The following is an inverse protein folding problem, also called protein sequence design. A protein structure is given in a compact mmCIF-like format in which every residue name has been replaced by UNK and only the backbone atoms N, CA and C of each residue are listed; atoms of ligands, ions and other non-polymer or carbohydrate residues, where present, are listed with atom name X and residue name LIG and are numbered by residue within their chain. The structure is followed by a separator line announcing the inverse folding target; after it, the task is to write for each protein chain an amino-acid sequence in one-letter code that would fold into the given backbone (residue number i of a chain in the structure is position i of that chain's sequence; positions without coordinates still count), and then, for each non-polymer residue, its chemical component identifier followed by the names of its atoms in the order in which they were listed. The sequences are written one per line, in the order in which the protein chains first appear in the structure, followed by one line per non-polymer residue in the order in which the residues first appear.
data_IF_745298394568
#
_entry.id   IF_745298394568
#
_cell.length_a   1.000
_cell.length_b   1.000
_cell.length_c   1.000
_cell.angle_alpha   90.00
_cell.angle_beta   90.00
_cell.angle_gamma   90.00
#
_symmetry.space_group_name_H-M   'P 1'
#
loop_
_entity.id
_entity.type
_entity.pdbx_description
1 polymer ?
#
# COMPACT_ATOMS: atom_id res chain seq x y z
N UNK A 1 21.03 42.34 -13.37
CA UNK A 1 20.26 42.05 -14.28
C UNK A 1 20.27 40.83 -15.29
N UNK A 2 19.68 39.72 -15.19
CA UNK A 2 19.93 38.29 -15.57
C UNK A 2 19.71 39.06 -17.00
N UNK A 3 20.47 38.96 -18.32
CA UNK A 3 20.07 38.77 -19.31
C UNK A 3 19.32 38.10 -20.18
N UNK A 4 17.83 38.25 -19.81
CA UNK A 4 16.69 37.19 -20.59
C UNK A 4 16.68 37.75 -21.48
N UNK A 5 17.00 38.49 -22.45
CA UNK A 5 16.91 38.88 -23.95
C UNK A 5 17.71 37.81 -24.69
N UNK A 6 17.27 37.13 -25.75
CA UNK A 6 17.71 36.43 -26.67
C UNK A 6 17.76 34.95 -26.17
N UNK A 7 17.28 34.73 -24.77
CA UNK A 7 17.20 33.50 -24.40
C UNK A 7 15.95 32.31 -24.75
N UNK A 8 16.37 31.09 -25.44
CA UNK A 8 15.40 30.07 -25.84
C UNK A 8 14.17 29.80 -24.79
N UNK A 9 13.27 29.23 -25.40
CA UNK A 9 12.35 28.71 -24.88
C UNK A 9 12.39 27.73 -23.51
N UNK A 10 13.56 26.56 -23.75
CA UNK A 10 13.98 26.13 -23.10
C UNK A 10 14.12 26.65 -21.89
N UNK A 11 15.31 27.30 -22.05
CA UNK A 11 16.37 28.48 -21.14
C UNK A 11 15.71 28.97 -20.74
N UNK A 12 14.53 29.88 -20.76
CA UNK A 12 13.67 30.57 -20.54
C UNK A 12 12.25 29.87 -19.36
N UNK A 13 12.33 28.18 -19.53
CA UNK A 13 11.33 27.36 -18.89
C UNK A 13 12.27 26.90 -17.14
N UNK A 14 13.42 26.76 -17.46
CA UNK A 14 14.18 26.53 -16.38
C UNK A 14 14.49 27.80 -15.54
N UNK A 15 14.76 29.05 -15.90
CA UNK A 15 14.90 30.25 -15.55
C UNK A 15 13.71 30.33 -14.83
N UNK A 16 12.40 30.01 -15.38
CA UNK A 16 10.90 30.38 -14.39
C UNK A 16 11.03 29.24 -13.46
N UNK A 17 11.57 27.91 -13.45
CA UNK A 17 11.22 27.33 -11.81
C UNK A 17 12.33 27.36 -11.13
N UNK A 18 13.87 27.38 -11.77
CA UNK A 18 14.63 27.52 -10.55
C UNK A 18 15.65 28.34 -10.17
N UNK A 19 14.76 29.38 -10.39
CA UNK A 19 15.67 31.26 -10.56
C UNK A 19 14.95 32.15 -10.08
N UNK A 20 15.24 33.10 -9.30
CA UNK A 20 14.49 34.44 -8.78
C UNK A 20 14.36 35.17 -10.22
N UNK A 21 14.75 35.20 -11.21
CA UNK A 21 14.19 35.91 -12.51
C UNK A 21 13.32 34.92 -13.36
N UNK A 22 12.56 34.58 -12.57
CA UNK A 22 11.26 33.39 -13.20
C UNK A 22 10.21 34.06 -13.62
N UNK A 23 9.69 35.56 -12.71
CA UNK A 23 9.01 36.36 -13.76
C UNK A 23 8.93 36.97 -14.90
N UNK A 24 10.62 37.51 -14.96
CA UNK A 24 11.05 38.19 -16.21
C UNK A 24 10.87 37.04 -17.38
N UNK A 25 11.82 35.55 -16.99
CA UNK A 25 11.28 35.09 -17.77
C UNK A 25 10.24 34.60 -18.41
N UNK A 26 9.27 34.15 -17.68
CA UNK A 26 7.96 34.03 -18.10
C UNK A 26 7.39 35.57 -19.04
N UNK A 27 7.50 36.48 -18.43
CA UNK A 27 7.11 37.74 -19.77
C UNK A 27 7.72 37.68 -20.81
N UNK A 28 9.47 37.20 -21.01
CA UNK A 28 9.77 37.31 -22.28
C UNK A 28 9.54 35.94 -22.92
N UNK A 29 8.92 34.88 -22.53
CA UNK A 29 8.30 33.69 -22.92
C UNK A 29 7.17 33.93 -23.44
N UNK A 30 6.43 34.30 -23.18
CA UNK A 30 5.54 34.61 -23.06
C UNK A 30 5.17 35.91 -24.51
N UNK A 31 5.97 36.56 -25.48
CA UNK A 31 6.71 37.18 -26.40
C UNK A 31 7.20 36.42 -27.37
N UNK A 32 7.25 35.22 -27.43
CA UNK A 32 8.07 34.48 -28.04
C UNK A 32 7.54 33.18 -28.97
N UNK A 33 5.88 33.55 -28.86
CA UNK A 33 5.19 32.03 -29.07
C UNK A 33 5.46 30.94 -28.54
N UNK A 34 5.10 30.97 -27.40
CA UNK A 34 5.02 29.66 -26.37
C UNK A 34 4.02 28.77 -26.80
N UNK A 35 4.76 27.68 -27.16
CA UNK A 35 4.14 26.26 -27.24
C UNK A 35 3.42 26.02 -25.95
N UNK A 36 2.32 24.84 -25.61
CA UNK A 36 1.34 24.18 -24.75
C UNK A 36 2.19 24.14 -23.40
N UNK A 37 3.27 23.20 -23.72
CA UNK A 37 4.63 23.21 -22.66
C UNK A 37 4.90 24.67 -21.63
N UNK A 38 5.27 25.30 -22.16
CA UNK A 38 5.45 26.63 -22.44
C UNK A 38 4.99 27.46 -21.14
N UNK A 39 3.72 27.61 -21.84
CA UNK A 39 2.09 28.05 -21.26
C UNK A 39 2.34 27.18 -20.15
N UNK A 40 2.34 25.93 -19.49
CA UNK A 40 2.12 25.17 -18.75
C UNK A 40 3.06 25.59 -17.60
N UNK A 41 4.23 25.77 -17.67
CA UNK A 41 5.48 26.15 -17.05
C UNK A 41 5.40 27.98 -16.23
N UNK A 42 4.19 28.55 -16.64
CA UNK A 42 4.15 29.49 -16.59
C UNK A 42 3.04 29.93 -16.05
N UNK A 43 1.95 28.80 -15.95
CA UNK A 43 0.72 28.57 -15.32
C UNK A 43 1.26 28.22 -14.26
N UNK A 44 2.08 26.87 -13.59
CA UNK A 44 2.45 26.83 -12.55
C UNK A 44 3.56 28.04 -11.36
N UNK A 45 4.31 28.29 -11.89
CA UNK A 45 5.26 28.64 -11.03
C UNK A 45 5.09 30.14 -11.14
N UNK A 46 4.28 30.61 -12.03
CA UNK A 46 4.22 32.42 -11.82
C UNK A 46 2.87 32.95 -12.03
N UNK A 47 3.47 34.44 -11.85
CA UNK A 47 1.66 35.17 -11.44
C UNK A 47 1.26 35.33 -12.61
N UNK A 48 1.82 35.18 -13.99
CA UNK A 48 1.34 35.29 -15.60
C UNK A 48 0.79 34.21 -15.56
N UNK A 49 -0.19 33.26 -14.15
CA UNK A 49 -0.92 32.12 -14.83
C UNK A 49 -2.37 32.38 -15.58
N UNK A 50 -2.73 33.19 -15.26
CA UNK A 50 -4.12 33.93 -16.47
C UNK A 50 -3.59 34.26 -17.78
N UNK A 51 -2.81 34.61 -18.10
CA UNK A 51 -2.43 35.10 -19.32
C UNK A 51 -1.85 34.26 -20.03
N UNK A 52 -1.02 33.19 -19.11
CA UNK A 52 -0.70 32.18 -20.08
C UNK A 52 -1.88 31.01 -19.95
N UNK A 53 -2.70 30.94 -19.27
CA UNK A 53 -4.05 30.14 -19.18
C UNK A 53 -5.03 30.72 -20.83
N UNK A 54 -5.09 32.01 -20.56
CA UNK A 54 -6.08 32.55 -21.96
C UNK A 54 -4.93 32.21 -23.51
N UNK A 55 -3.75 32.12 -23.40
CA UNK A 55 -3.33 31.74 -24.88
C UNK A 55 -3.38 30.01 -24.96
N UNK A 56 -3.10 29.38 -23.76
CA UNK A 56 -3.34 27.66 -23.26
C UNK A 56 -4.67 27.47 -24.14
N UNK A 57 -5.86 28.67 -24.01
CA UNK A 57 -7.11 27.59 -24.24
C UNK A 57 -7.61 28.11 -25.74
N UNK A 58 -6.50 28.78 -26.41
CA UNK A 58 -6.83 29.11 -28.13
C UNK A 58 -5.30 28.07 -28.78
N UNK A 59 -4.87 27.49 -28.41
CA UNK A 59 -3.78 26.60 -28.84
C UNK A 59 -4.55 25.24 -28.57
N UNK A 60 -5.16 24.66 -29.30
CA UNK A 60 -5.99 23.54 -29.11
C UNK A 60 -5.49 22.38 -27.75
N UNK A 61 -5.60 22.70 -26.77
CA UNK A 61 -5.37 22.02 -25.57
C UNK A 61 -5.37 20.93 -25.69
N UNK A 62 -5.03 19.93 -24.74
CA UNK A 62 -5.23 18.27 -24.51
C UNK A 62 -5.91 18.29 -23.61
N UNK A 63 -6.34 17.20 -23.18
CA UNK A 63 -7.14 17.04 -21.90
C UNK A 63 -6.18 17.21 -20.51
N UNK A 64 -4.91 17.10 -20.38
CA UNK A 64 -3.71 17.39 -19.85
C UNK A 64 -3.54 18.52 -19.62
N UNK A 65 -3.78 19.23 -20.29
CA UNK A 65 -3.56 20.78 -20.64
C UNK A 65 -4.75 21.09 -20.44
N UNK A 66 -6.24 21.10 -20.49
CA UNK A 66 -7.50 21.15 -19.65
C UNK A 66 -7.63 21.34 -18.54
N UNK A 67 -7.35 19.82 -17.73
CA UNK A 67 -7.25 20.01 -16.47
C UNK A 67 -6.66 20.51 -15.81
N UNK A 68 -5.23 20.89 -15.72
CA UNK A 68 -3.98 21.96 -15.67
C UNK A 68 -4.98 23.38 -15.51
N UNK A 69 -5.49 23.88 -16.47
CA UNK A 69 -6.54 24.88 -16.49
C UNK A 69 -7.56 25.19 -15.70
N UNK A 70 -8.25 23.52 -15.45
CA UNK A 70 -9.01 23.80 -13.94
C UNK A 70 -8.04 23.96 -12.97
N UNK A 71 -7.47 23.37 -12.51
CA UNK A 71 -6.87 23.14 -11.83
C UNK A 71 -6.29 24.55 -10.74
N UNK A 72 -5.75 25.27 -12.09
CA UNK A 72 -4.51 26.26 -11.56
C UNK A 72 -4.84 27.67 -11.91
N UNK A 73 -6.35 28.10 -12.83
CA UNK A 73 -6.34 29.57 -13.47
C UNK A 73 -8.08 29.84 -13.37
N UNK A 74 -8.25 30.69 -13.58
CA UNK A 74 -9.47 31.40 -13.26
C UNK A 74 -10.73 30.67 -14.68
N UNK A 75 -9.75 30.15 -15.83
CA UNK A 75 -10.80 29.96 -16.73
C UNK A 75 -11.08 28.30 -16.62
N UNK A 76 -11.54 28.17 -15.46
CA UNK A 76 -11.80 26.28 -15.35
C UNK A 76 -13.70 26.74 -15.86
N UNK A 77 -13.92 27.20 -16.76
CA UNK A 77 -15.76 27.17 -16.70
C UNK A 77 -15.04 26.62 -18.48
N UNK A 78 -14.59 27.44 -18.88
CA UNK A 78 -13.98 27.50 -20.28
C UNK A 78 -13.00 26.07 -20.33
N UNK A 79 -12.06 25.44 -19.84
CA UNK A 79 -11.73 24.22 -19.91
C UNK A 79 -12.48 23.04 -19.89
N UNK A 80 -13.15 23.46 -18.64
CA UNK A 80 -14.18 22.40 -18.51
C UNK A 80 -15.29 22.18 -19.79
N UNK A 81 -15.88 23.56 -20.50
CA UNK A 81 -16.71 23.51 -21.73
C UNK A 81 -15.52 22.77 -22.50
N UNK A 82 -14.47 22.71 -22.89
CA UNK A 82 -13.63 22.41 -23.90
C UNK A 82 -13.44 21.34 -23.66
N UNK A 83 -12.74 20.41 -22.66
CA UNK A 83 -12.71 19.02 -22.17
C UNK A 83 -13.99 18.45 -22.46
N UNK A 84 -15.31 18.85 -22.42
CA UNK A 84 -16.46 18.24 -22.34
C UNK A 84 -16.67 18.02 -24.11
N UNK A 85 -15.97 18.99 -24.80
CA UNK A 85 -16.32 18.66 -26.61
C UNK A 85 -15.14 17.77 -26.93
N UNK A 86 -14.27 17.77 -26.51
CA UNK A 86 -12.89 16.43 -26.47
C UNK A 86 -13.75 14.91 -26.14
N UNK A 87 -13.21 14.29 -26.07
CA UNK A 87 -13.42 13.08 -25.47
C UNK A 87 -12.88 12.70 -24.18
N UNK A 88 -13.37 12.87 -23.05
CA UNK A 88 -12.84 12.99 -21.61
C UNK A 88 -12.79 11.37 -21.17
N UNK A 89 -11.72 10.86 -20.60
CA UNK A 89 -11.33 9.66 -19.97
C UNK A 89 -11.97 9.53 -18.63
N UNK A 90 -12.37 8.36 -18.34
CA UNK A 90 -12.65 8.47 -16.59
C UNK A 90 -11.61 8.54 -15.82
N UNK A 91 -9.76 8.17 -16.16
CA UNK A 91 -9.22 8.87 -15.71
C UNK A 91 -8.75 9.94 -15.13
N UNK A 92 -9.20 11.03 -16.71
CA UNK A 92 -9.58 12.13 -16.59
C UNK A 92 -10.18 13.05 -15.42
N UNK A 93 -11.68 12.18 -15.40
CA UNK A 93 -12.57 12.52 -14.84
C UNK A 93 -12.57 11.94 -13.10
N UNK A 94 -12.03 10.89 -12.86
CA UNK A 94 -10.98 10.62 -11.41
C UNK A 94 -10.15 11.51 -11.12
N UNK A 95 -9.41 12.17 -11.47
CA UNK A 95 -8.21 13.27 -11.85
C UNK A 95 -9.08 14.50 -10.97
N UNK A 96 -10.14 15.27 -11.92
CA UNK A 96 -10.66 16.09 -11.68
C UNK A 96 -11.37 16.10 -10.41
N UNK A 97 -12.31 14.66 -9.59
CA UNK A 97 -12.94 14.42 -8.71
C UNK A 97 -11.51 14.84 -7.73
N UNK A 98 -10.91 14.20 -7.52
CA UNK A 98 -9.83 14.24 -6.52
C UNK A 98 -9.17 15.41 -5.96
N UNK A 99 -8.71 16.33 -7.46
CA UNK A 99 -7.60 17.50 -7.03
C UNK A 99 -8.56 18.35 -7.33
N UNK A 100 -9.73 19.03 -8.09
CA UNK A 100 -10.29 20.20 -8.50
C UNK A 100 -11.93 20.32 -7.79
N UNK A 101 -11.93 21.86 -7.80
CA UNK A 101 -13.65 21.74 -7.13
C UNK A 101 -14.89 21.45 -8.08
N UNK A 102 -14.37 20.95 -9.49
CA UNK A 102 -15.29 20.37 -10.76
C UNK A 102 -15.46 19.09 -10.50
N UNK A 103 -15.25 18.88 -9.02
CA UNK A 103 -15.74 17.37 -8.28
C UNK A 103 -17.12 16.87 -8.57
N UNK A 104 -18.04 17.76 -8.52
CA UNK A 104 -19.40 16.99 -8.46
C UNK A 104 -19.77 16.95 -10.26
N UNK A 105 -19.24 17.90 -11.27
CA UNK A 105 -19.48 17.74 -12.32
C UNK A 105 -18.59 16.53 -13.13
N UNK A 106 -17.50 16.26 -12.93
CA UNK A 106 -16.92 15.25 -13.12
C UNK A 106 -17.43 14.01 -12.58
N UNK A 107 -17.67 13.90 -11.02
CA UNK A 107 -18.94 12.98 -11.11
C UNK A 107 -19.95 12.29 -11.34
N UNK A 108 -20.73 13.65 -11.84
CA UNK A 108 -21.58 13.09 -13.17
C UNK A 108 -21.39 12.48 -14.21
N UNK A 109 -20.41 13.71 -14.84
CA UNK A 109 -20.07 12.88 -16.35
C UNK A 109 -19.49 10.96 -16.13
N UNK A 110 -18.45 10.99 -15.13
CA UNK A 110 -17.97 9.75 -14.74
C UNK A 110 -19.34 8.70 -14.66
N UNK A 111 -20.34 9.21 -14.38
CA UNK A 111 -21.86 8.15 -13.59
C UNK A 111 -21.93 7.74 -15.83
N UNK A 112 -22.32 8.89 -16.06
CA UNK A 112 -22.93 8.90 -17.38
C UNK A 112 -22.25 8.00 -18.38
N UNK A 113 -20.77 7.59 -18.26
CA UNK A 113 -19.90 6.68 -18.98
C UNK A 113 -20.11 5.44 -17.95
N UNK A 114 -20.44 4.82 -16.79
CA UNK A 114 -20.64 3.78 -16.46
C UNK A 114 -19.11 3.66 -15.62
N UNK A 115 -18.71 4.16 -14.32
CA UNK A 115 -17.03 3.71 -14.26
C UNK A 115 -17.30 2.32 -13.85
N UNK A 116 -15.77 1.54 -14.23
CA UNK A 116 -15.71 0.81 -13.38
C UNK A 116 -15.33 0.42 -12.09
N UNK A 117 -15.35 -0.68 -11.53
CA UNK A 117 -15.68 -0.91 -10.22
C UNK A 117 -14.18 -0.39 -9.73
N UNK A 118 -12.94 -0.84 -10.70
CA UNK A 118 -11.59 0.05 -10.61
C UNK A 118 -11.38 1.55 -10.15
N UNK A 119 -12.41 2.19 -11.18
CA UNK A 119 -12.10 4.11 -10.86
C UNK A 119 -13.19 3.90 -9.90
N UNK A 120 -14.24 3.39 -9.22
CA UNK A 120 -14.95 3.68 -7.63
C UNK A 120 -14.50 3.18 -6.78
N UNK A 121 -13.16 1.95 -7.33
CA UNK A 121 -12.22 1.52 -5.80
C UNK A 121 -11.23 3.11 -5.58
N UNK A 122 -10.66 3.59 -6.62
CA UNK A 122 -9.84 4.16 -6.80
C UNK A 122 -10.69 5.79 -5.96
N UNK A 123 -11.82 5.99 -5.98
CA UNK A 123 -12.40 7.06 -5.86
C UNK A 123 -12.82 6.70 -4.34
N UNK A 124 -13.59 5.28 -4.06
CA UNK A 124 -13.35 5.76 -2.35
C UNK A 124 -12.15 5.58 -1.18
N UNK A 125 -10.85 5.27 -2.09
CA UNK A 125 -9.96 5.21 -1.39
C UNK A 125 -9.26 6.83 -1.15
N UNK A 126 -9.67 7.54 -2.53
CA UNK A 126 -8.83 8.57 -2.28
C UNK A 126 -9.34 9.90 -2.08
N UNK A 127 -11.03 10.18 -2.45
CA UNK A 127 -11.90 10.91 -2.70
C UNK A 127 -12.68 11.40 -1.29
N UNK A 128 -13.57 12.41 -0.77
CA UNK A 128 -14.39 12.79 -0.45
C UNK A 128 -15.68 12.53 -0.66
N UNK A 129 -15.63 11.80 -2.78
CA UNK A 129 -16.67 11.10 -3.03
C UNK A 129 -17.00 9.91 -2.37
N UNK A 130 -15.92 8.93 -1.59
CA UNK A 130 -15.85 7.52 -1.26
C UNK A 130 -16.86 7.54 -0.97
N UNK A 131 -18.31 7.90 -0.83
CA UNK A 131 -19.76 6.87 0.23
C UNK A 131 -20.47 7.11 -1.28
N UNK A 132 -20.33 8.08 -2.04
CA UNK A 132 -21.01 8.21 -3.81
C UNK A 132 -20.39 6.84 -3.92
N UNK A 133 -19.13 6.77 -4.47
CA UNK A 133 -18.22 5.55 -5.63
C UNK A 133 -18.30 4.02 -4.54
N UNK A 134 -18.72 4.29 -3.26
CA UNK A 134 -19.23 3.09 -2.17
C UNK A 134 -20.51 2.40 -2.84
N UNK A 135 -21.59 3.35 -2.66
CA UNK A 135 -23.22 3.21 -3.48
C UNK A 135 -22.78 2.59 -4.52
N UNK A 136 -22.12 3.45 -5.37
CA UNK A 136 -22.06 3.15 -6.18
C UNK A 136 -21.76 1.51 -6.88
N UNK A 137 -20.64 1.46 -6.18
CA UNK A 137 -20.00 0.21 -6.33
C UNK A 137 -20.93 -0.79 -5.91
N UNK A 138 -21.18 -1.14 -5.00
CA UNK A 138 -22.90 -1.50 -4.55
C UNK A 138 -23.51 -2.08 -5.82
N UNK A 139 -24.10 -1.04 -6.80
CA UNK A 139 -25.56 -1.05 -7.15
C UNK A 139 -24.53 -2.26 -8.33
N UNK A 140 -22.84 -1.86 -8.72
CA UNK A 140 -22.63 -2.57 -9.84
C UNK A 140 -21.99 -4.03 -9.52
N UNK A 141 -22.67 -4.78 -8.52
CA UNK A 141 -22.35 -5.94 -8.02
C UNK A 141 -20.95 -6.33 -7.85
N UNK A 142 -20.68 -5.88 -6.79
CA UNK A 142 -19.31 -5.43 -6.38
C UNK A 142 -18.36 -7.69 -6.45
N UNK A 143 -17.70 -7.46 -6.71
CA UNK A 143 -16.87 -8.22 -6.30
C UNK A 143 -16.40 -8.63 -4.81
N UNK A 144 -15.72 -9.89 -4.16
CA UNK A 144 -14.79 -10.07 -2.81
C UNK A 144 -13.93 -9.11 -2.93
N UNK A 145 -13.14 -8.78 -3.68
CA UNK A 145 -11.61 -7.71 -3.43
C UNK A 145 -12.65 -6.11 -3.59
N UNK A 146 -13.09 -6.05 -4.17
CA UNK A 146 -14.53 -4.55 -4.15
C UNK A 146 -14.95 -4.63 -2.63
N UNK A 147 -15.52 -5.91 -2.09
CA UNK A 147 -15.76 -5.43 -0.74
C UNK A 147 -15.09 -5.37 0.65
N UNK A 148 -13.72 -6.14 0.52
CA UNK A 148 -12.62 -6.09 0.89
C UNK A 148 -11.90 -4.36 1.18
N UNK A 149 -12.03 -4.33 -0.23
CA UNK A 149 -11.66 -2.58 -0.34
C UNK A 149 -12.86 -1.31 0.41
N UNK A 150 -14.18 -2.01 0.37
CA UNK A 150 -15.08 -1.05 0.29
C UNK A 150 -15.01 -1.61 2.56
N UNK A 151 -14.01 -2.47 3.13
CA UNK A 151 -14.24 -2.74 4.73
C UNK A 151 -13.45 -1.67 5.16
N UNK A 152 -12.19 -1.71 4.20
CA UNK A 152 -10.79 -0.88 4.29
C UNK A 152 -11.22 0.68 4.43
N UNK A 153 -11.51 0.72 3.54
CA UNK A 153 -11.77 2.59 3.08
C UNK A 153 -13.39 2.94 2.60
N UNK A 154 -13.82 2.44 3.16
CA UNK A 154 -15.31 3.36 3.13
C UNK A 154 -16.40 3.35 4.77
N UNK A 155 -17.03 3.88 5.46
CA UNK A 155 -18.03 3.96 6.57
C UNK A 155 -18.60 2.86 6.27
N UNK A 156 -19.26 2.15 5.06
CA UNK A 156 -20.11 0.83 4.89
C UNK A 156 -19.42 -0.46 5.03
N UNK A 157 -18.35 -0.17 5.94
CA UNK A 157 -17.65 -1.87 6.43
C UNK A 157 -18.64 -2.98 6.83
N UNK A 158 -19.89 -2.64 7.44
CA UNK A 158 -20.85 -3.81 8.12
C UNK A 158 -21.55 -4.20 6.77
N UNK A 159 -22.11 -3.13 5.59
CA UNK A 159 -22.61 -3.85 4.88
C UNK A 159 -21.53 -4.31 3.70
N UNK A 160 -20.37 -4.08 3.62
CA UNK A 160 -19.53 -4.75 2.95
C UNK A 160 -19.16 -5.86 3.29
N UNK A 161 -19.34 -6.22 4.72
CA UNK A 161 -18.56 -7.56 5.52
C UNK A 161 -20.04 -8.41 5.63
N UNK A 162 -21.22 -8.22 5.50
CA UNK A 162 -22.35 -9.25 5.46
C UNK A 162 -22.70 -9.41 4.11
N UNK A 163 -22.46 -8.51 2.98
CA UNK A 163 -22.73 -8.79 1.52
C UNK A 163 -21.10 -10.02 1.42
N UNK A 164 -20.26 -9.59 1.89
CA UNK A 164 -19.17 -10.51 1.78
C UNK A 164 -19.17 -12.09 2.08
N UNK A 165 -20.17 -11.61 2.97
CA UNK A 165 -19.77 -13.49 3.45
C UNK A 165 -21.02 -14.17 2.83
N UNK A 166 -22.05 -13.41 2.22
CA UNK A 166 -23.01 -13.92 1.72
C UNK A 166 -22.63 -14.04 0.19
N UNK A 167 -21.54 -13.79 -0.35
CA UNK A 167 -21.28 -13.91 -1.18
C UNK A 167 -19.69 -15.31 -1.11
N UNK A 168 -19.32 -15.64 -0.17
CA UNK A 168 -18.53 -16.84 0.48
C UNK A 168 -17.31 -16.56 0.01
N UNK A 169 -17.05 -16.01 1.33
CA UNK A 169 -15.16 -15.06 0.73
C UNK A 169 -14.14 -16.46 0.72
N UNK A 170 -13.20 -16.32 0.08
CA UNK A 170 -12.23 -17.49 -0.03
C UNK A 170 -11.18 -17.20 1.77
N UNK A 171 -10.63 -17.95 1.92
CA UNK A 171 -9.45 -18.44 2.92
C UNK A 171 -8.71 -16.77 2.86
N UNK A 172 -7.86 -16.73 1.04
CA UNK A 172 -7.34 -15.60 1.19
C UNK A 172 -8.09 -14.26 1.54
N UNK A 173 -9.43 -13.76 1.15
CA UNK A 173 -9.90 -13.07 1.52
C UNK A 173 -9.72 -12.57 3.26
N UNK A 174 -10.09 -13.84 4.11
CA UNK A 174 -10.40 -13.68 5.14
C UNK A 174 -8.78 -13.71 5.84
N UNK A 175 -7.98 -13.87 5.20
CA UNK A 175 -6.64 -13.48 5.95
C UNK A 175 -6.22 -12.32 5.56
N UNK A 176 -6.93 -11.54 4.42
CA UNK A 176 -6.72 -10.36 4.05
C UNK A 176 -7.34 -9.21 5.60
N UNK A 177 -7.98 -9.67 5.43
CA UNK A 177 -9.73 -8.90 6.18
C UNK A 177 -8.99 -8.65 7.67
N UNK A 178 -8.21 -10.22 8.58
CA UNK A 178 -7.27 -10.64 9.35
C UNK A 178 -6.37 -9.74 9.88
N UNK A 179 -5.48 -9.01 8.81
CA UNK A 179 -3.95 -8.85 8.69
C UNK A 179 -4.33 -7.02 8.47
N UNK A 180 -5.13 -6.77 7.93
CA UNK A 180 -5.37 -5.13 8.00
C UNK A 180 -6.52 -4.68 8.40
N UNK A 181 -7.62 -5.17 8.95
CA UNK A 181 -8.86 -4.28 9.37
C UNK A 181 -9.50 -4.70 10.95
N UNK A 182 -10.29 -3.68 11.03
CA UNK A 182 -10.88 -4.04 12.23
C UNK A 182 -11.64 -5.57 12.41
N UNK A 183 -12.07 -6.05 11.35
CA UNK A 183 -12.89 -7.04 11.58
C UNK A 183 -11.48 -8.43 11.57
N UNK A 184 -10.60 -8.39 12.03
CA UNK A 184 -9.88 -9.56 12.32
C UNK A 184 -10.27 -10.88 13.25
N UNK A 185 -11.57 -10.29 14.09
CA UNK A 185 -11.86 -11.26 14.74
C UNK A 185 -13.02 -12.00 13.73
N UNK A 186 -13.53 -11.41 13.61
CA UNK A 186 -15.15 -12.10 12.89
C UNK A 186 -14.75 -12.60 11.25
N UNK A 187 -13.20 -12.60 10.89
CA UNK A 187 -12.98 -13.08 9.82
C UNK A 187 -11.79 -14.44 10.14
N UNK A 188 -11.45 -14.05 11.17
CA UNK A 188 -10.68 -15.48 12.08
C UNK A 188 -11.62 -16.46 12.59
N UNK A 189 -13.25 -15.96 13.00
CA UNK A 189 -13.97 -16.95 13.31
C UNK A 189 -14.69 -17.13 12.25
N UNK A 190 -15.03 -16.97 11.05
CA UNK A 190 -15.04 -17.34 9.94
C UNK A 190 -14.49 -17.81 9.19
N UNK A 191 -13.15 -17.93 8.95
CA UNK A 191 -12.10 -18.87 8.51
C UNK A 191 -11.98 -20.62 9.26
N UNK A 192 -12.40 -20.10 10.36
CA UNK A 192 -11.84 -21.92 10.84
C UNK A 192 -13.48 -22.61 10.87
N UNK A 193 -14.73 -21.99 10.29
CA UNK A 193 -15.74 -22.42 9.86
C UNK A 193 -15.31 -23.09 8.33
N UNK A 194 -14.15 -22.82 7.77
CA UNK A 194 -13.98 -23.26 6.45
C UNK A 194 -13.29 -24.56 6.64
N UNK A 195 -12.56 -24.94 5.72
CA UNK A 195 -10.92 -25.67 5.84
C UNK A 195 -9.87 -24.56 5.48
N UNK A 196 -9.32 -24.48 7.19
CA UNK A 196 -8.40 -23.79 7.08
C UNK A 196 -6.94 -24.49 6.66
N UNK A 197 -6.22 -24.31 5.87
CA UNK A 197 -4.64 -24.50 5.41
C UNK A 197 -3.85 -24.37 6.77
N UNK A 198 -2.19 -25.18 6.75
CA UNK A 198 -1.62 -24.59 7.78
C UNK A 198 -1.22 -22.87 7.98
N UNK A 199 -0.79 -22.58 6.57
CA UNK A 199 -0.59 -21.40 6.35
C UNK A 199 -1.78 -20.04 7.27
N UNK A 200 -3.34 -20.66 6.72
CA UNK A 200 -4.38 -19.61 7.31
C UNK A 200 -4.67 -19.90 9.22
N UNK A 201 -3.84 -21.27 9.67
CA UNK A 201 -3.71 -21.24 11.19
C UNK A 201 -2.67 -20.78 11.58
N UNK A 202 -1.84 -20.34 10.82
CA UNK A 202 -0.80 -19.52 11.58
C UNK A 202 -0.75 -18.25 11.44
N UNK A 203 -1.71 -17.77 10.33
CA UNK A 203 -2.31 -16.30 10.68
C UNK A 203 -3.16 -16.33 11.95
N UNK A 204 -4.11 -17.11 12.24
CA UNK A 204 -4.79 -17.37 12.65
C UNK A 204 -4.03 -17.01 14.70
N UNK A 205 -2.95 -17.88 14.34
CA UNK A 205 -2.20 -17.54 15.89
C UNK A 205 -1.68 -16.09 16.01
N UNK A 206 -1.31 -15.31 14.87
CA UNK A 206 -0.72 -13.90 14.43
C UNK A 206 -1.93 -12.96 15.11
N UNK A 207 -2.62 -12.97 14.15
CA UNK A 207 -3.87 -11.78 14.55
C UNK A 207 -4.92 -11.98 14.95
N UNK A 208 -5.46 -13.21 16.03
CA UNK A 208 -6.43 -12.89 16.40
C UNK A 208 -6.49 -13.82 17.56
N UNK A 209 -7.60 -13.73 18.22
CA UNK A 209 -7.94 -14.17 19.47
C UNK A 209 -7.78 -15.95 19.82
N UNK A 210 -8.26 -16.37 18.25
CA UNK A 210 -8.54 -17.87 18.12
C UNK A 210 -7.22 -19.21 17.95
N UNK A 211 -5.83 -18.31 18.58
CA UNK A 211 -4.22 -18.93 18.33
C UNK A 211 -4.73 -20.39 19.38
N UNK A 212 -5.53 -20.16 19.97
CA UNK A 212 -5.29 -21.86 20.98
C UNK A 212 -6.43 -22.81 20.20
N UNK A 213 -7.30 -22.40 19.64
CA UNK A 213 -8.03 -22.92 18.64
C UNK A 213 -7.44 -23.46 17.64
N UNK A 214 -6.70 -22.29 16.48
CA UNK A 214 -6.11 -22.48 15.49
C UNK A 214 -4.80 -23.48 16.24
N UNK A 215 -4.12 -23.19 17.02
CA UNK A 215 -2.99 -23.86 17.46
C UNK A 215 -2.80 -25.64 17.19
N UNK A 216 -4.02 -26.09 18.06
CA UNK A 216 -4.62 -27.02 18.06
C UNK A 216 -4.86 -28.46 16.70
N UNK A 217 -5.43 -27.47 15.70
CA UNK A 217 -5.64 -27.99 14.61
C UNK A 217 -4.41 -27.95 13.92
N UNK A 218 -3.53 -27.15 14.07
CA UNK A 218 -2.11 -27.11 13.18
C UNK A 218 -1.15 -27.92 13.88
N UNK A 219 -1.21 -28.14 15.15
CA UNK A 219 -0.15 -29.43 15.14
C UNK A 219 -0.96 -30.88 15.53
N UNK A 220 -2.30 -30.71 14.93
CA UNK A 220 -2.72 -32.22 14.14
C UNK A 220 -2.31 -32.36 12.91
N UNK A 221 -1.89 -31.38 12.24
CA UNK A 221 -1.55 -31.14 10.64
C UNK A 221 -0.26 -31.58 9.92
N UNK A 222 0.80 -32.01 11.15
CA UNK A 222 2.21 -32.05 10.98
C UNK A 222 2.81 -31.08 10.23
N UNK A 223 2.93 -29.87 11.51
CA UNK A 223 3.07 -28.47 10.51
C UNK A 223 4.41 -28.88 10.26
N UNK A 224 5.25 -27.61 9.70
CA UNK A 224 6.56 -27.48 9.05
C UNK A 224 7.20 -26.95 10.11
N UNK A 225 8.77 -26.56 10.32
CA UNK A 225 9.72 -26.19 11.95
C UNK A 225 8.53 -24.57 11.74
N UNK A 226 8.70 -24.05 11.03
CA UNK A 226 8.03 -22.75 11.32
C UNK A 226 7.01 -22.25 11.60
N UNK A 227 5.94 -23.42 11.30
CA UNK A 227 4.50 -23.65 12.05
C UNK A 227 4.66 -24.02 13.61
N UNK A 228 6.13 -24.66 13.79
CA UNK A 228 5.64 -25.12 15.48
C UNK A 228 6.74 -23.73 15.82
N UNK A 229 7.38 -23.47 15.86
CA UNK A 229 7.66 -22.24 15.93
C UNK A 229 6.91 -20.91 15.99
N UNK A 230 6.15 -20.86 15.83
CA UNK A 230 4.63 -20.31 16.17
C UNK A 230 3.96 -20.27 16.88
N UNK A 231 3.65 -21.87 17.19
CA UNK A 231 3.14 -23.13 18.27
C UNK A 231 3.66 -22.60 19.36
N UNK A 232 5.09 -22.50 19.48
CA UNK A 232 6.03 -22.55 20.45
C UNK A 232 6.01 -21.00 20.71
N UNK A 233 5.75 -19.74 20.62
CA UNK A 233 5.85 -18.61 20.36
C UNK A 233 4.46 -18.29 21.21
N UNK A 234 3.67 -18.84 20.61
CA UNK A 234 2.28 -17.94 20.63
C UNK A 234 1.13 -18.32 21.23
N UNK A 235 1.13 -19.92 21.14
CA UNK A 235 0.13 -20.51 22.12
C UNK A 235 0.63 -21.18 23.07
N UNK A 236 -0.65 -22.21 24.03
CA UNK A 236 -0.35 -23.21 25.07
C UNK A 236 0.32 -24.51 24.56
N UNK A 237 0.27 -24.96 23.35
CA UNK A 237 1.10 -26.28 23.05
C UNK A 237 2.28 -26.17 22.73
N UNK A 238 3.17 -25.27 23.08
CA UNK A 238 4.62 -25.14 23.38
C UNK A 238 5.25 -26.18 23.40
N UNK A 239 5.42 -27.37 24.33
CA UNK A 239 5.69 -28.28 24.86
C UNK A 239 5.64 -29.45 23.55
N UNK A 240 4.38 -29.66 22.83
CA UNK A 240 4.37 -30.46 22.32
C UNK A 240 5.21 -30.31 20.84
N UNK A 241 4.72 -28.54 20.71
CA UNK A 241 5.68 -27.93 19.44
C UNK A 241 7.08 -28.41 19.81
N UNK A 242 7.52 -28.24 20.73
CA UNK A 242 9.01 -28.21 21.19
C UNK A 242 9.48 -29.84 20.64
N UNK A 243 8.70 -30.71 21.53
CA UNK A 243 9.13 -31.81 21.24
C UNK A 243 9.04 -32.59 19.44
N UNK A 244 7.93 -31.98 18.79
CA UNK A 244 7.59 -32.37 17.35
C UNK A 244 9.15 -31.83 16.42
N UNK A 245 9.03 -30.47 17.09
CA UNK A 245 10.40 -29.81 16.43
C UNK A 245 11.08 -30.42 16.35
N UNK A 246 11.82 -30.95 17.43
CA UNK A 246 13.23 -31.56 17.72
C UNK A 246 12.92 -33.38 16.83
N UNK A 247 11.97 -34.03 16.26
CA UNK A 247 11.64 -34.79 15.85
C UNK A 247 11.76 -34.61 14.12
N UNK A 248 11.55 -33.39 13.89
CA UNK A 248 11.62 -32.80 12.59
C UNK A 248 12.95 -32.37 12.55
N UNK A 249 14.28 -32.08 13.05
CA UNK A 249 15.85 -32.11 13.28
C UNK A 249 15.57 -30.20 12.65
N UNK A 250 15.27 -29.47 13.27
CA UNK A 250 14.83 -28.15 13.24
C UNK A 250 16.56 -27.56 13.05
N UNK A 251 16.36 -26.62 11.97
CA UNK A 251 17.89 -25.78 11.66
C UNK A 251 18.51 -24.76 13.01
N UNK A 252 19.55 -24.44 12.68
CA UNK A 252 20.09 -23.64 13.70
C UNK A 252 19.46 -22.13 12.97
N UNK A 253 18.73 -21.66 12.20
CA UNK A 253 17.67 -20.37 12.28
C UNK A 253 16.47 -20.85 12.82
N UNK A 254 16.04 -22.00 12.88
CA UNK A 254 14.85 -22.21 13.79
C UNK A 254 15.52 -22.03 15.47
N UNK A 255 16.12 -22.76 15.47
CA UNK A 255 16.73 -22.55 17.16
C UNK A 255 17.39 -20.81 17.28
N UNK A 256 17.74 -20.66 16.64
CA UNK A 256 17.81 -18.95 16.89
C UNK A 256 17.02 -17.51 16.96
N UNK A 257 16.07 -18.41 15.83
CA UNK A 257 14.37 -17.67 16.41
C UNK A 257 13.59 -17.90 17.86
N UNK A 258 14.05 -19.20 17.93
CA UNK A 258 13.22 -19.85 19.66
C UNK A 258 14.02 -18.70 20.57
N UNK A 259 15.58 -18.75 20.56
CA UNK A 259 16.33 -18.26 21.56
C UNK A 259 15.58 -16.57 21.80
N UNK A 260 15.87 -16.39 20.61
CA UNK A 260 15.04 -14.76 20.57
C UNK A 260 13.97 -14.39 20.70
N UNK A 261 12.95 -14.92 20.73
CA UNK A 261 11.52 -14.92 20.70
C UNK A 261 10.48 -15.84 21.66
N UNK A 262 11.36 -16.89 22.44
CA UNK A 262 10.31 -17.27 23.02
C UNK A 262 10.57 -18.04 23.95
N UNK A 263 9.63 -18.41 24.62
CA UNK A 263 10.23 -18.79 26.56
C UNK A 263 10.76 -19.80 26.38
N UNK A 264 11.35 -20.74 25.69
CA UNK A 264 12.20 -21.79 25.07
C UNK A 264 13.42 -21.54 25.03
N UNK A 265 13.97 -20.41 24.75
CA UNK A 265 15.42 -20.14 24.56
C UNK A 265 16.71 -21.02 25.58
N UNK A 266 16.39 -20.91 26.47
CA UNK A 266 17.51 -22.21 27.13
C UNK A 266 17.26 -23.38 26.36
N UNK A 267 16.66 -23.93 25.86
CA UNK A 267 16.17 -25.66 25.55
C UNK A 267 16.91 -25.07 23.92
N UNK A 268 16.31 -24.00 23.57
CA UNK A 268 16.85 -23.88 21.78
C UNK A 268 18.38 -23.44 21.88
N UNK A 269 18.78 -22.68 22.98
CA UNK A 269 20.47 -22.95 23.18
C UNK A 269 21.24 -24.13 23.19
N UNK A 270 20.58 -24.98 24.18
CA UNK A 270 21.14 -26.15 24.52
C UNK A 270 21.02 -27.41 23.39
N UNK A 271 20.32 -27.37 22.36
CA UNK A 271 20.13 -27.80 21.48
C UNK A 271 20.99 -27.15 19.66
N UNK A 272 21.01 -26.04 20.17
CA UNK A 272 21.78 -25.28 18.99
C UNK A 272 23.37 -25.68 19.07
N UNK A 273 23.68 -26.33 20.64
CA UNK A 273 25.36 -25.96 20.77
C UNK A 273 25.05 -27.44 20.68
N UNK A 274 24.24 -28.69 20.49
CA UNK A 274 24.38 -29.95 20.04
C UNK A 274 24.68 -29.90 18.84
N UNK A 275 24.12 -29.31 18.09
CA UNK A 275 24.31 -29.23 16.30
C UNK A 275 25.64 -28.47 16.06
N UNK A 276 26.53 -28.07 16.59
CA UNK A 276 27.52 -27.11 16.59
C UNK A 276 27.45 -25.60 15.38
N UNK A 277 26.96 -24.90 16.66
CA UNK A 277 26.54 -23.86 15.97
C UNK A 277 27.50 -22.61 14.65
N UNK A 278 27.66 -21.95 13.54
CA UNK A 278 28.40 -21.43 13.14
C UNK A 278 29.13 -20.11 13.87
N UNK A 279 29.85 -19.66 13.31
CA UNK A 279 30.76 -18.38 13.94
C UNK A 279 29.74 -17.43 13.22
N UNK A 280 28.95 -17.35 12.54
CA UNK A 280 27.38 -16.69 12.05
C UNK A 280 27.03 -16.78 12.74
N UNK A 281 25.94 -18.12 13.48
CA UNK A 281 25.01 -18.12 14.25
C UNK A 281 25.00 -17.64 15.63
N UNK A 282 26.83 -18.10 16.04
CA UNK A 282 27.24 -17.20 17.66
C UNK A 282 27.17 -15.31 17.24
N UNK A 283 27.77 -14.96 16.27
CA UNK A 283 27.51 -13.57 16.09
C UNK A 283 26.34 -13.20 15.89
N UNK A 284 25.58 -13.45 15.70
CA UNK A 284 23.85 -13.36 15.21
C UNK A 284 23.52 -13.33 17.05
N UNK A 285 23.37 -14.43 17.49
CA UNK A 285 23.24 -14.03 19.02
C UNK A 285 24.01 -13.33 19.94
N UNK A 286 24.87 -13.10 19.24
CA UNK A 286 25.80 -11.73 20.13
C UNK A 286 25.03 -10.42 19.90
N UNK A 287 24.70 -10.13 18.68
CA UNK A 287 24.12 -9.09 18.35
C UNK A 287 22.77 -9.20 18.78
N UNK A 288 21.80 -9.86 18.77
CA UNK A 288 20.23 -9.73 18.68
C UNK A 288 19.81 -10.45 20.04
N UNK A 289 20.52 -11.43 21.15
CA UNK A 289 19.87 -12.28 21.88
C UNK A 289 20.05 -11.31 23.56
N UNK A 290 19.86 -12.15 24.50
CA UNK A 290 20.16 -12.42 25.75
C UNK A 290 21.38 -13.01 26.03
N UNK A 291 21.80 -14.05 25.00
CA UNK A 291 22.94 -15.31 25.01
C UNK A 291 24.14 -14.49 24.73
N UNK A 292 24.18 -13.02 25.17
CA UNK A 292 25.60 -12.80 24.07
C UNK A 292 26.55 -13.28 24.44
N UNK A 293 26.85 -12.94 25.93
CA UNK A 293 27.82 -13.81 27.07
C UNK A 293 28.18 -15.39 26.44
N UNK A 294 27.42 -16.15 26.93
CA UNK A 294 27.35 -17.68 26.45
C UNK A 294 27.68 -17.50 24.69
N UNK A 295 27.19 -16.69 23.80
CA UNK A 295 27.79 -16.88 22.42
C UNK A 295 29.00 -16.52 22.16
N UNK A 296 29.59 -15.59 23.09
CA UNK A 296 30.91 -14.78 22.99
C UNK A 296 31.87 -15.83 23.84
N UNK A 297 31.72 -16.90 24.84
CA UNK A 297 32.42 -17.89 25.02
C UNK A 297 32.33 -18.68 24.34
N UNK A 298 31.53 -19.32 23.54
CA UNK A 298 31.26 -20.38 22.59
C UNK A 298 32.52 -20.09 21.08
N UNK A 299 32.13 -18.98 21.09
CA UNK A 299 32.87 -18.30 19.86
C UNK A 299 34.82 -18.24 19.80
N UNK A 300 34.62 -17.51 21.03
CA UNK A 300 36.49 -18.28 21.64
C UNK A 300 36.73 -19.41 21.68
N UNK A 301 36.21 -20.62 21.46
CA UNK A 301 36.18 -22.00 21.94
C UNK A 301 36.64 -22.45 20.34
N UNK A 302 36.06 -21.88 19.40
CA UNK A 302 35.70 -22.11 17.78
C UNK A 302 37.14 -21.35 16.85
N UNK A 303 37.66 -22.15 16.22
CA UNK A 303 38.72 -22.16 15.07
C UNK A 303 38.12 -21.02 14.37
N UNK A 304 39.03 -19.55 13.89
CA UNK A 304 38.64 -18.84 12.67
C UNK A 304 38.03 -19.46 12.00
N UNK A 305 37.26 -19.56 11.25
CA UNK A 305 35.92 -19.18 9.82
C UNK A 305 36.42 -18.33 9.30
N UNK A 306 36.34 -17.83 8.01
CA UNK A 306 35.97 -16.79 7.08
C UNK A 306 34.01 -17.04 6.70
N UNK A 307 33.52 -17.71 6.99
CA UNK A 307 32.00 -17.86 6.84
C UNK A 307 30.94 -17.42 8.02
#
# INVERSE_FOLDING_TARGET
MSNIEGKSNEELRDLIRYTDCGQQAAEQLLKQDPSNEDLRYIIEYTDYKQQAGELLLKQDPSNEELRYLIEYTDYKQEAWEQLLKQYVSKEDLCYLIYYTDYKQMAWEELLKQGPSNEDLRYLVRYTDYRQQAAEQLFEQAPSNEDLRHLIEYSDYKQRAWEQLLKQGPSNEDLRYLMRYTKYKQQAGEQLLKQTPSNEDLRDLIWYTKYKQQAGEQLLKRAPSNEGLRDLIRYTEYKQQAWEQLLKQAPSNEDLRYLIEYSDYKQQAWEQLLKQVPSNRDLRYLIQFTTYREQAGEQLLKQEPSDE
#
